data_IF_131515440395
#
_entry.id   IF_131515440395
#
_cell.length_a   1.000
_cell.length_b   1.000
_cell.length_c   1.000
_cell.angle_alpha   90.00
_cell.angle_beta   90.00
_cell.angle_gamma   90.00
#
_symmetry.space_group_name_H-M   'P 1'
#
loop_
_entity.id
_entity.type
_entity.pdbx_description
1 polymer ?
#
# COMPACT_ATOMS: atom_id res chain seq x y z
N UNK A 1 -21.58 24.02 15.28
CA UNK A 1 -20.57 25.07 14.33
C UNK A 1 -19.31 24.01 14.42
N UNK A 2 -18.96 23.71 15.36
CA UNK A 2 -17.84 23.19 15.15
C UNK A 2 -17.72 21.75 14.51
N UNK A 3 -18.47 20.76 13.78
CA UNK A 3 -18.87 19.81 13.24
C UNK A 3 -18.42 20.01 11.78
N UNK A 4 -19.40 21.91 11.33
CA UNK A 4 -19.48 21.69 10.17
C UNK A 4 -18.39 22.44 9.81
N UNK A 5 -17.47 23.57 10.15
CA UNK A 5 -16.06 24.01 10.25
C UNK A 5 -14.94 22.32 10.20
N UNK A 6 -14.73 21.57 10.98
CA UNK A 6 -14.15 20.59 10.61
C UNK A 6 -14.16 19.92 9.46
N UNK A 7 -15.51 19.27 8.66
CA UNK A 7 -15.98 18.66 7.22
C UNK A 7 -15.67 19.70 6.39
N UNK A 8 -15.72 20.73 6.67
CA UNK A 8 -15.06 22.03 5.58
C UNK A 8 -13.62 21.60 5.69
N UNK A 9 -13.06 21.45 6.12
CA UNK A 9 -10.98 22.34 6.25
C UNK A 9 -10.96 20.29 5.79
N UNK A 10 -11.45 19.53 6.06
CA UNK A 10 -11.10 18.40 5.84
C UNK A 10 -11.30 17.85 3.99
N UNK A 11 -12.52 18.42 3.53
CA UNK A 11 -12.83 18.30 1.94
C UNK A 11 -12.34 19.73 1.55
N UNK A 12 -11.43 20.39 1.73
CA UNK A 12 -10.55 20.68 1.15
C UNK A 12 -9.03 20.57 1.28
N UNK A 13 -8.67 19.84 2.36
CA UNK A 13 -7.62 19.36 2.15
C UNK A 13 -7.54 17.71 1.58
N UNK A 14 -8.24 16.93 1.48
CA UNK A 14 -8.70 15.59 0.86
C UNK A 14 -8.69 16.55 -0.51
N UNK A 15 -9.29 17.15 -0.76
CA UNK A 15 -9.42 18.10 -2.57
C UNK A 15 -7.65 18.77 -3.10
N UNK A 16 -7.16 18.48 -1.84
CA UNK A 16 -5.42 19.38 -2.38
C UNK A 16 -4.76 17.95 -2.58
N UNK A 17 -4.99 16.96 -1.08
CA UNK A 17 -4.15 15.88 -1.44
C UNK A 17 -4.67 15.05 -3.08
N UNK A 18 -5.81 14.86 -3.34
CA UNK A 18 -6.30 14.81 -4.75
C UNK A 18 -5.49 15.06 -6.01
N UNK A 19 -5.49 16.75 -5.79
CA UNK A 19 -4.81 17.41 -6.79
C UNK A 19 -3.09 16.95 -6.99
N UNK A 20 -2.56 16.77 -5.70
CA UNK A 20 -1.13 16.27 -5.82
C UNK A 20 -0.53 15.12 -6.38
N UNK A 21 -1.70 13.74 -5.88
CA UNK A 21 -1.64 12.70 -6.23
C UNK A 21 -1.93 12.70 -7.60
N UNK A 22 -2.86 13.07 -8.73
CA UNK A 22 -3.60 13.35 -9.72
C UNK A 22 -1.76 13.99 -10.71
N UNK A 23 -1.54 14.61 -9.66
CA UNK A 23 0.00 15.60 -10.78
C UNK A 23 1.09 14.87 -10.68
N UNK A 24 0.96 13.72 -9.63
CA UNK A 24 2.07 12.83 -9.74
C UNK A 24 1.87 11.48 -10.47
N UNK A 25 0.93 11.03 -10.50
CA UNK A 25 0.10 9.93 -11.39
C UNK A 25 0.14 10.05 -12.53
N UNK A 26 -0.10 11.41 -13.26
CA UNK A 26 0.06 11.71 -14.67
C UNK A 26 1.54 11.67 -15.26
N UNK A 27 2.57 11.37 -14.25
CA UNK A 27 3.39 12.11 -14.80
C UNK A 27 4.17 10.48 -14.37
N UNK A 28 3.54 9.92 -14.10
CA UNK A 28 4.33 8.63 -12.87
C UNK A 28 3.87 7.26 -13.58
N UNK A 29 4.52 6.48 -14.32
CA UNK A 29 3.97 5.54 -15.12
C UNK A 29 4.21 4.08 -13.86
N UNK A 30 3.15 3.97 -12.99
CA UNK A 30 3.38 2.88 -11.94
C UNK A 30 3.45 1.39 -12.51
N UNK A 31 3.37 0.91 -13.93
CA UNK A 31 3.33 -0.15 -14.27
C UNK A 31 4.72 -0.38 -14.18
N UNK A 32 5.41 0.72 -14.41
CA UNK A 32 7.25 0.57 -15.17
C UNK A 32 7.82 0.11 -13.38
N UNK A 33 7.19 0.48 -12.16
CA UNK A 33 7.76 0.58 -11.09
C UNK A 33 7.74 -1.16 -10.82
N UNK A 34 7.12 -1.51 -11.12
CA UNK A 34 7.02 -3.61 -10.36
C UNK A 34 7.61 -4.41 -11.23
N UNK A 35 7.99 -3.54 -12.57
CA UNK A 35 8.64 -4.74 -13.69
C UNK A 35 10.44 -4.67 -13.33
N UNK A 36 10.80 -3.81 -13.01
CA UNK A 36 12.52 -4.10 -12.42
C UNK A 36 12.88 -5.21 -11.30
N UNK A 37 13.81 -5.71 -11.36
CA UNK A 37 13.57 -6.95 -10.30
C UNK A 37 13.77 -6.35 -9.29
N UNK A 38 14.01 -5.11 -8.78
CA UNK A 38 13.70 -4.68 -7.17
C UNK A 38 12.36 -4.50 -6.70
N UNK A 39 11.49 -3.57 -7.77
CA UNK A 39 10.09 -3.81 -7.59
C UNK A 39 9.56 -5.29 -7.82
N UNK A 40 10.39 -6.02 -8.77
CA UNK A 40 9.60 -7.50 -8.51
C UNK A 40 9.70 -8.24 -7.18
N UNK A 41 10.61 -8.11 -6.28
CA UNK A 41 10.23 -8.67 -5.00
C UNK A 41 9.35 -8.27 -4.29
N UNK A 42 8.78 -6.99 -4.26
CA UNK A 42 7.59 -6.77 -3.14
C UNK A 42 6.08 -7.92 -4.15
N UNK A 43 6.27 -7.21 -5.47
CA UNK A 43 5.02 -7.78 -6.07
C UNK A 43 4.81 -9.61 -5.95
N UNK A 44 6.11 -10.08 -6.26
CA UNK A 44 6.19 -11.74 -6.21
C UNK A 44 5.68 -11.72 -4.98
N UNK A 45 6.20 -11.13 -3.67
CA UNK A 45 6.19 -11.19 -1.89
C UNK A 45 4.57 -11.50 -1.90
N UNK A 46 4.12 -10.11 -2.29
CA UNK A 46 2.27 -9.90 -2.47
C UNK A 46 1.65 -10.84 -2.89
N UNK A 47 1.61 -11.07 -3.80
CA UNK A 47 0.91 -12.28 -5.01
C UNK A 47 1.18 -13.33 -3.94
N UNK A 48 2.66 -14.06 -3.74
CA UNK A 48 2.29 -15.27 -2.69
C UNK A 48 1.84 -15.31 -1.56
N UNK A 49 1.53 -14.10 -0.88
CA UNK A 49 1.15 -13.89 0.35
C UNK A 49 -1.02 -14.19 0.14
N UNK A 50 -1.37 -13.33 -0.86
CA UNK A 50 -2.52 -13.25 -1.27
C UNK A 50 -3.19 -14.83 -2.35
N UNK A 51 -1.71 -15.42 -2.67
CA UNK A 51 -2.48 -16.39 -2.62
C UNK A 51 -2.43 -17.50 -1.70
N UNK A 52 -1.76 -17.45 -1.12
CA UNK A 52 -1.42 -18.46 0.33
C UNK A 52 -3.13 -18.46 1.03
N UNK A 53 -3.41 -17.41 1.35
CA UNK A 53 -5.12 -16.75 2.07
C UNK A 53 -6.23 -17.51 0.34
N UNK A 54 -5.88 -17.55 -0.84
CA UNK A 54 -7.08 -17.55 -1.36
C UNK A 54 -6.97 -19.53 -1.98
N UNK A 55 -5.99 -19.96 -1.23
CA UNK A 55 -5.77 -21.63 -1.72
C UNK A 55 -6.26 -22.84 -1.96
N UNK A 56 -8.00 -22.35 -0.79
CA UNK A 56 -8.68 -23.21 -0.96
C UNK A 56 -10.30 -22.27 -1.30
N UNK A 57 -10.38 -21.21 -1.96
CA UNK A 57 -11.45 -20.16 -2.20
C UNK A 57 -10.90 -19.68 -3.76
N UNK A 58 -11.39 -20.90 -4.89
CA UNK A 58 -11.95 -20.28 -6.30
C UNK A 58 -12.35 -19.15 -6.67
N UNK A 59 -13.32 -19.30 -5.86
CA UNK A 59 -14.41 -18.32 -6.06
C UNK A 59 -14.15 -17.22 -5.17
N UNK A 60 -13.57 -16.33 -4.68
CA UNK A 60 -13.03 -15.41 -4.10
C UNK A 60 -13.62 -13.84 -4.90
N UNK A 61 -14.14 -13.38 -3.90
CA UNK A 61 -14.92 -11.89 -4.49
C UNK A 61 -13.63 -11.11 -3.77
N UNK A 62 -12.90 -10.60 -4.76
CA UNK A 62 -11.81 -9.64 -4.19
C UNK A 62 -11.85 -8.57 -4.18
N UNK A 63 -11.48 -7.43 -3.15
CA UNK A 63 -11.60 -6.03 -3.84
C UNK A 63 -10.40 -5.65 -3.76
N UNK A 64 -9.83 -4.66 -4.34
CA UNK A 64 -8.49 -4.14 -4.60
C UNK A 64 -8.99 -2.44 -4.64
N UNK A 65 -8.46 -2.06 -3.16
CA UNK A 65 -8.47 -0.57 -2.78
C UNK A 65 -7.48 0.26 -2.88
N UNK A 66 -7.59 1.71 -4.20
CA UNK A 66 -6.24 2.13 -4.28
C UNK A 66 -5.63 1.33 -5.86
N UNK A 67 -6.26 0.69 -6.42
CA UNK A 67 -5.73 -0.60 -7.34
C UNK A 67 -4.74 -0.18 -8.47
N UNK A 68 -4.46 1.59 -8.10
CA UNK A 68 -3.81 2.09 -9.23
C UNK A 68 -3.75 1.88 -11.00
N UNK A 69 -2.63 1.22 -12.01
CA UNK A 69 -3.26 0.67 -12.82
C UNK A 69 -3.57 -0.86 -13.16
N UNK A 70 -4.26 -0.79 -11.74
CA UNK A 70 -4.46 -2.85 -11.94
C UNK A 70 -3.52 -3.54 -11.50
N UNK A 71 -2.05 -3.40 -11.13
CA UNK A 71 -1.14 -4.61 -11.27
C UNK A 71 -1.62 -5.87 -10.46
N UNK A 72 -2.18 -6.07 -9.58
CA UNK A 72 -2.96 -7.16 -8.66
C UNK A 72 -4.01 -7.27 -9.70
N UNK A 73 -4.62 -6.26 -9.41
CA UNK A 73 -6.15 -6.26 -9.98
C UNK A 73 -6.21 -7.27 -11.32
N UNK A 74 -5.70 -7.13 -12.05
CA UNK A 74 -5.74 -7.41 -13.69
C UNK A 74 -5.52 -8.82 -13.45
N UNK A 75 -4.14 -9.38 -12.77
CA UNK A 75 -3.82 -10.70 -12.75
C UNK A 75 -4.40 -11.29 -11.92
N UNK A 76 -4.58 -11.14 -10.53
CA UNK A 76 -5.87 -11.82 -10.20
C UNK A 76 -7.16 -12.22 -10.91
N UNK A 77 -7.73 -11.25 -11.91
CA UNK A 77 -8.98 -11.36 -12.53
C UNK A 77 -8.52 -12.41 -13.60
N UNK A 78 -7.11 -12.28 -14.11
CA UNK A 78 -7.19 -13.39 -15.13
C UNK A 78 -6.75 -14.66 -14.53
N UNK A 79 -6.62 -14.83 -13.32
CA UNK A 79 -6.72 -16.01 -12.56
C UNK A 79 -7.90 -16.47 -12.69
N UNK A 80 -8.78 -15.85 -12.83
CA UNK A 80 -10.52 -16.27 -12.65
C UNK A 80 -10.88 -16.07 -11.54
N UNK A 81 -10.28 -15.21 -10.30
CA UNK A 81 -11.28 -14.50 -9.53
C UNK A 81 -12.60 -13.38 -10.03
N UNK A 82 -12.96 -13.41 -8.98
CA UNK A 82 -14.34 -12.08 -8.87
C UNK A 82 -13.60 -10.81 -8.43
N UNK A 83 -12.93 -9.70 -9.67
CA UNK A 83 -12.17 -8.91 -8.99
C UNK A 83 -13.11 -7.27 -9.08
N UNK A 84 -13.09 -6.83 -7.92
CA UNK A 84 -13.91 -5.57 -8.23
C UNK A 84 -12.41 -4.45 -7.55
N UNK A 85 -12.29 -3.13 -7.96
CA UNK A 85 -11.59 -2.52 -8.07
C UNK A 85 -12.10 -0.96 -8.02
N UNK A 86 -11.29 -0.11 -6.68
CA UNK A 86 -11.21 0.92 -6.37
C UNK A 86 -9.92 1.65 -6.71
N UNK A 87 -10.83 2.71 -7.68
CA UNK A 87 -8.98 4.02 -7.75
C UNK A 87 -9.67 5.19 -7.85
N UNK A 88 -8.80 6.23 -7.10
CA UNK A 88 -9.36 7.78 -6.78
C UNK A 88 -8.84 7.98 -7.77
N UNK A 89 -7.52 8.38 -8.49
CA UNK A 89 -7.10 8.85 -9.60
C UNK A 89 -7.63 8.55 -10.77
N UNK A 90 -8.49 9.06 -11.94
CA UNK A 90 -8.74 9.23 -12.50
C UNK A 90 -7.88 8.05 -14.40
N UNK A 91 -6.81 9.09 -14.27
CA UNK A 91 -5.47 8.80 -15.30
C UNK A 91 -5.42 7.11 -15.21
N UNK A 92 -4.81 6.45 -13.70
CA UNK A 92 -4.50 4.90 -13.14
C UNK A 92 -5.90 4.46 -13.57
N UNK A 93 -7.28 4.87 -13.58
CA UNK A 93 -8.18 3.87 -13.30
C UNK A 93 -8.67 4.13 -15.00
N UNK A 94 -8.30 4.96 -16.01
CA UNK A 94 -8.34 4.96 -17.25
C UNK A 94 -7.49 3.78 -17.44
N UNK A 95 -6.34 3.69 -17.51
CA UNK A 95 -5.03 2.60 -17.66
C UNK A 95 -6.12 1.28 -17.62
N UNK A 96 -6.31 1.15 -16.14
CA UNK A 96 -6.47 -0.06 -15.69
C UNK A 96 -7.74 -0.54 -16.52
N UNK A 97 -8.58 -0.14 -16.88
CA UNK A 97 -9.77 -0.19 -17.57
C UNK A 97 -9.37 -0.09 -19.59
N UNK A 98 -8.57 0.60 -19.73
CA UNK A 98 -8.14 0.07 -21.23
C UNK A 98 -7.24 -1.79 -21.21
N UNK A 99 -7.22 -1.75 -20.46
CA UNK A 99 -5.92 -3.57 -19.90
C UNK A 99 -7.16 -4.94 -20.30
N UNK A 100 -8.45 -4.36 -20.61
CA UNK A 100 -9.72 -5.05 -21.04
C UNK A 100 -9.47 -6.20 -20.24
N UNK A 101 -9.67 -6.27 -19.11
CA UNK A 101 -9.47 -7.58 -17.96
C UNK A 101 -11.10 -7.86 -17.68
N UNK A 102 -11.36 -8.86 -16.69
CA UNK A 102 -13.04 -8.52 -16.46
C UNK A 102 -13.06 -8.37 -14.78
N UNK A 103 -11.81 -7.15 -14.85
CA UNK A 103 -12.08 -6.21 -13.10
C UNK A 103 -13.46 -5.40 -13.52
N UNK A 104 -14.08 -4.92 -12.40
CA UNK A 104 -15.21 -4.36 -12.14
C UNK A 104 -14.62 -2.77 -11.82
N UNK A 105 -13.70 -2.54 -12.78
CA UNK A 105 -13.35 -1.14 -11.84
C UNK A 105 -14.16 0.36 -12.12
N UNK A 106 -13.91 1.03 -10.54
CA UNK A 106 -14.85 1.96 -9.87
C UNK A 106 -13.66 2.99 -9.60
N UNK A 107 -14.50 4.40 -9.53
CA UNK A 107 -13.82 5.25 -9.34
C UNK A 107 -14.06 6.01 -7.71
N UNK A 108 -13.00 5.93 -7.03
CA UNK A 108 -13.75 5.84 -5.18
C UNK A 108 -12.46 6.08 -4.40
N UNK A 109 -12.90 6.09 -3.47
CA UNK A 109 -11.54 6.45 -2.29
C UNK A 109 -11.76 5.04 -0.99
N UNK A 110 -10.81 4.72 -0.50
CA UNK A 110 -10.52 4.08 0.64
C UNK A 110 -11.50 4.70 2.11
N UNK A 111 -11.60 5.98 1.80
CA UNK A 111 -12.38 6.85 3.19
C UNK A 111 -14.10 6.46 2.59
N UNK A 112 -14.53 5.99 1.45
CA UNK A 112 -15.89 5.69 1.18
C UNK A 112 -16.00 4.37 0.69
N UNK A 113 -16.57 3.40 1.17
CA UNK A 113 -16.74 2.07 0.49
C UNK A 113 -18.49 1.65 0.79
N UNK A 114 -19.01 2.91 0.77
CA UNK A 114 -20.87 2.88 1.25
C UNK A 114 -21.50 2.29 -0.03
N UNK A 115 -20.81 2.05 -1.40
CA UNK A 115 -21.53 1.87 -2.15
C UNK A 115 -21.21 0.24 -2.00
N UNK A 116 -20.58 -0.58 -1.27
CA UNK A 116 -20.64 -2.12 -1.07
C UNK A 116 -21.18 -2.35 0.02
N UNK A 117 -22.45 -3.42 0.28
CA UNK A 117 -22.49 -4.10 1.31
C UNK A 117 -21.59 -4.50 2.60
N UNK A 118 -21.59 -4.76 4.03
CA UNK A 118 -21.15 -5.47 4.35
C UNK A 118 -21.06 -6.68 4.43
N UNK A 119 -19.45 -7.56 4.39
CA UNK A 119 -19.70 -8.78 4.49
C UNK A 119 -19.48 -9.33 2.91
N UNK A 120 -19.20 -8.62 2.28
CA UNK A 120 -19.11 -8.54 0.59
C UNK A 120 -17.63 -9.93 -0.06
N UNK A 121 -16.64 -9.27 0.82
CA UNK A 121 -15.64 -9.91 -0.02
C UNK A 121 -15.21 -10.42 0.88
N UNK A 122 -14.45 -11.67 -0.35
CA UNK A 122 -13.71 -12.91 0.84
C UNK A 122 -12.03 -11.91 0.91
N UNK A 123 -11.51 -11.25 -0.02
CA UNK A 123 -10.54 -10.90 0.51
C UNK A 123 -10.04 -8.90 -0.14
N UNK A 124 -9.98 -7.90 1.10
CA UNK A 124 -9.57 -6.77 0.49
C UNK A 124 -8.29 -6.59 0.80
N UNK A 125 -7.67 -5.73 -0.56
CA UNK A 125 -6.04 -5.45 -0.33
C UNK A 125 -6.35 -4.23 -0.23
N UNK A 126 -5.32 -3.66 0.27
CA UNK A 126 -5.50 -1.65 0.58
C UNK A 126 -3.73 -1.64 -0.16
N UNK A 127 -3.47 -1.76 -1.14
CA UNK A 127 -2.14 -1.62 -1.57
C UNK A 127 -1.47 -0.23 -2.04
N UNK A 128 -2.79 0.84 -1.73
CA UNK A 128 -2.38 2.58 -2.06
C UNK A 128 -2.68 3.21 -1.03
N UNK A 129 -3.70 3.28 -0.59
CA UNK A 129 -4.35 4.60 0.25
C UNK A 129 -3.45 4.83 1.57
N UNK A 130 -3.15 3.51 2.38
CA UNK A 130 -2.23 4.22 3.56
C UNK A 130 -1.03 4.53 3.64
N UNK A 131 -0.44 5.00 2.71
CA UNK A 131 0.61 5.90 2.57
C UNK A 131 0.42 7.16 2.03
N UNK A 132 -1.16 7.49 1.52
CA UNK A 132 -1.57 8.74 1.18
C UNK A 132 -2.55 9.33 2.22
N UNK A 133 -2.40 8.78 3.13
CA UNK A 133 -3.56 8.99 4.12
C UNK A 133 -2.64 9.80 5.26
N UNK A 134 -2.27 11.15 5.49
CA UNK A 134 -2.23 11.72 6.38
C UNK A 134 -2.60 11.51 7.99
N UNK A 135 -3.79 12.08 8.28
CA UNK A 135 -4.27 11.73 9.51
C UNK A 135 -4.68 10.41 10.07
N UNK A 136 -4.55 10.22 11.18
CA UNK A 136 -4.55 8.50 12.16
C UNK A 136 -6.02 8.26 11.67
N UNK A 137 -7.09 9.30 11.87
CA UNK A 137 -8.68 8.94 11.77
C UNK A 137 -9.00 8.57 10.19
N UNK A 138 -8.63 9.51 9.48
CA UNK A 138 -8.65 9.09 7.88
C UNK A 138 -7.91 7.31 7.59
N UNK A 139 -7.07 7.00 8.01
CA UNK A 139 -6.26 5.74 7.93
C UNK A 139 -7.23 4.90 8.92
N UNK A 140 -7.89 4.89 10.28
CA UNK A 140 -8.54 4.24 11.08
C UNK A 140 -9.97 4.50 10.11
N UNK A 141 -10.45 5.01 9.03
CA UNK A 141 -11.45 5.11 8.59
C UNK A 141 -11.49 4.34 7.18
N UNK A 142 -10.67 4.02 6.91
CA UNK A 142 -10.12 3.54 6.12
C UNK A 142 -10.15 2.21 5.96
N UNK A 143 -9.12 1.61 6.96
CA UNK A 143 -9.28 0.27 7.92
C UNK A 143 -11.04 -0.34 7.94
N UNK A 144 -11.68 1.18 8.76
CA UNK A 144 -13.01 0.16 9.25
C UNK A 144 -13.93 0.47 8.47
N UNK A 145 -13.85 1.09 6.90
CA UNK A 145 -14.77 0.43 5.39
C UNK A 145 -13.99 -0.97 4.98
N UNK A 146 -12.85 -1.17 4.73
CA UNK A 146 -12.17 -2.50 4.25
C UNK A 146 -12.33 -3.62 5.39
N UNK A 147 -12.75 -3.53 6.85
CA UNK A 147 -13.47 -4.19 7.75
C UNK A 147 -14.57 -4.68 7.50
N UNK A 148 -15.23 -3.40 7.23
CA UNK A 148 -16.98 -3.70 6.72
C UNK A 148 -17.52 -4.70 5.74
N UNK A 149 -16.62 -4.29 4.74
CA UNK A 149 -16.76 -4.99 3.28
C UNK A 149 -16.21 -6.43 3.10
N UNK A 150 -15.43 -6.47 3.97
CA UNK A 150 -14.89 -7.80 4.47
C UNK A 150 -15.50 -8.77 4.94
N UNK A 151 -15.63 -10.33 4.48
CA UNK A 151 -16.54 -11.21 5.76
C UNK A 151 -15.99 -11.58 6.61
N UNK A 152 -16.64 -11.87 7.66
CA UNK A 152 -16.42 -12.06 8.94
C UNK A 152 -15.49 -13.61 8.70
N UNK A 153 -14.41 -13.63 8.71
CA UNK A 153 -13.12 -14.62 8.81
C UNK A 153 -12.54 -14.58 6.87
N UNK A 154 -12.58 -13.19 6.22
CA UNK A 154 -12.26 -12.77 5.41
C UNK A 154 -10.91 -12.68 5.73
N UNK A 155 -10.19 -11.43 4.48
CA UNK A 155 -8.34 -11.17 4.93
C UNK A 155 -8.60 -10.03 4.38
N UNK A 156 -7.72 -9.22 5.41
CA UNK A 156 -7.50 -7.88 4.77
C UNK A 156 -6.11 -7.47 4.58
N UNK A 157 -5.43 -7.68 3.16
CA UNK A 157 -3.83 -7.19 3.13
C UNK A 157 -3.73 -5.83 3.09
N UNK A 158 -2.68 -5.19 4.17
CA UNK A 158 -2.56 -3.46 3.87
C UNK A 158 -0.86 -3.08 3.67
N UNK A 159 -0.93 -2.21 3.09
CA UNK A 159 0.49 -1.90 2.54
C UNK A 159 1.00 -0.73 2.97
N UNK A 160 1.95 -0.13 3.58
CA UNK A 160 2.53 0.49 4.18
C UNK A 160 3.93 0.64 3.86
N UNK A 161 4.28 2.08 3.46
CA UNK A 161 5.83 2.22 3.81
C UNK A 161 6.61 2.70 4.95
N UNK A 162 7.65 2.54 4.86
CA UNK A 162 8.67 2.36 6.32
C UNK A 162 9.44 3.83 6.94
N UNK A 163 9.42 3.97 7.34
CA UNK A 163 10.04 4.90 8.03
C UNK A 163 11.70 5.24 8.00
N UNK A 164 12.27 4.20 8.63
CA UNK A 164 13.41 3.80 8.87
C UNK A 164 14.07 3.67 7.26
N UNK A 165 13.41 2.93 6.48
CA UNK A 165 13.90 2.75 4.84
C UNK A 165 13.98 4.52 4.29
N UNK A 166 12.86 5.00 4.75
CA UNK A 166 12.87 6.50 4.31
C UNK A 166 14.16 7.37 4.58
N UNK A 167 14.06 7.24 6.11
CA UNK A 167 15.31 8.03 6.68
C UNK A 167 16.83 7.68 6.26
N UNK A 168 16.97 6.45 6.31
CA UNK A 168 18.26 5.72 5.85
C UNK A 168 18.57 5.95 4.39
N UNK A 169 17.59 5.91 3.45
CA UNK A 169 17.77 6.63 1.91
C UNK A 169 18.05 7.95 2.12
N UNK A 170 16.49 8.48 1.63
CA UNK A 170 16.55 9.89 1.00
C UNK A 170 17.31 10.49 2.31
N UNK A 171 17.11 10.61 3.72
CA UNK A 171 18.16 11.07 4.53
C UNK A 171 19.46 11.02 4.78
N UNK A 172 20.13 9.82 5.05
CA UNK A 172 21.32 10.01 5.23
C UNK A 172 22.20 9.54 4.05
N UNK A 173 21.86 8.44 2.94
CA UNK A 173 22.46 8.09 1.62
C UNK A 173 22.73 9.29 0.89
N UNK A 174 21.32 9.82 0.62
CA UNK A 174 21.36 11.24 -0.64
C UNK A 174 21.25 12.37 0.66
N UNK A 175 22.23 12.28 1.78
CA UNK A 175 22.16 13.41 2.17
C UNK A 175 21.37 15.14 2.56
N UNK A 176 20.34 14.39 2.74
CA UNK A 176 19.31 15.56 3.06
C UNK A 176 18.97 15.85 4.32
N UNK A 177 19.46 14.75 5.67
CA UNK A 177 18.85 14.57 6.56
C UNK A 177 19.36 15.77 7.08
N UNK A 178 19.82 16.26 7.51
CA UNK A 178 19.98 18.43 7.85
C UNK A 178 19.07 18.72 7.17
N UNK A 179 18.48 18.54 6.03
CA UNK A 179 17.73 20.13 5.22
C UNK A 179 16.46 19.23 5.62
N UNK A 180 15.78 18.16 6.17
CA UNK A 180 15.24 17.26 6.54
C UNK A 180 14.78 18.01 8.19
N UNK A 181 15.56 17.78 8.64
CA UNK A 181 15.17 18.76 10.18
C UNK A 181 15.10 19.72 10.14
N UNK A 182 16.14 20.63 9.45
CA UNK A 182 15.99 22.47 9.76
C UNK A 182 14.59 23.01 9.46
N UNK A 183 13.81 21.92 8.45
CA UNK A 183 12.65 21.99 7.90
C UNK A 183 11.51 21.51 8.11
N UNK A 184 11.85 20.93 9.66
CA UNK A 184 10.66 19.96 10.49
C UNK A 184 9.73 18.88 10.24
N UNK A 185 11.08 18.13 9.32
CA UNK A 185 10.08 17.16 8.49
C UNK A 185 10.59 15.83 9.18
N UNK A 186 10.98 15.70 10.72
CA UNK A 186 11.34 14.93 11.68
C UNK A 186 11.13 15.38 12.60
N UNK A 187 10.61 14.34 13.29
CA UNK A 187 10.49 14.69 15.18
C UNK A 187 11.97 14.24 15.90
N UNK A 188 12.25 14.20 16.87
CA UNK A 188 13.58 14.18 17.72
C UNK A 188 13.59 12.43 17.71
N UNK A 189 12.74 11.90 17.85
CA UNK A 189 13.15 10.87 17.21
C UNK A 189 13.12 9.53 15.88
N UNK A 190 13.19 10.76 14.71
CA UNK A 190 13.49 10.55 13.56
C UNK A 190 12.47 10.05 13.23
N UNK A 191 11.12 10.31 13.43
CA UNK A 191 10.16 9.94 12.54
C UNK A 191 9.45 10.92 12.14
N UNK A 192 9.13 10.97 10.63
CA UNK A 192 8.85 11.63 9.44
C UNK A 192 7.57 12.59 10.08
N UNK A 193 7.68 13.44 9.52
CA UNK A 193 6.26 14.74 9.73
C UNK A 193 5.99 14.75 8.17
N UNK A 194 4.46 13.95 7.91
CA UNK A 194 4.34 13.95 6.64
C UNK A 194 3.31 15.06 6.25
N UNK A 195 3.28 15.94 5.15
CA UNK A 195 1.99 16.47 4.68
C UNK A 195 1.36 16.43 3.53
N UNK A 196 -0.08 16.45 3.39
CA UNK A 196 -0.55 16.28 1.72
C UNK A 196 0.18 16.74 0.72
N UNK A 197 1.15 17.74 0.80
CA UNK A 197 2.22 17.80 -0.25
C UNK A 197 3.05 16.90 -0.54
N UNK A 198 3.35 16.32 0.48
CA UNK A 198 4.75 15.22 0.58
C UNK A 198 4.65 13.91 -0.13
N UNK A 199 3.44 13.43 -0.91
CA UNK A 199 3.34 12.81 -1.36
C UNK A 199 2.95 11.60 -0.94
N UNK A 200 3.93 10.67 0.32
CA UNK A 200 3.92 10.11 1.40
C UNK A 200 3.99 10.32 2.55
N UNK A 201 3.12 9.49 3.26
CA UNK A 201 3.27 9.17 4.54
C UNK A 201 3.81 7.86 4.82
N UNK A 202 4.50 7.73 6.10
CA UNK A 202 5.23 6.71 6.90
C UNK A 202 5.08 6.37 7.88
N UNK A 203 5.40 5.09 8.05
CA UNK A 203 5.26 4.53 9.36
C UNK A 203 5.99 4.07 10.15
N UNK A 204 5.50 3.46 11.29
CA UNK A 204 6.52 2.46 12.04
C UNK A 204 5.40 1.20 12.52
N UNK A 205 6.13 0.44 13.02
CA UNK A 205 5.44 -1.29 13.28
C UNK A 205 4.17 -0.88 14.49
N UNK A 206 4.89 0.55 15.24
CA UNK A 206 3.88 0.75 16.49
C UNK A 206 2.83 1.40 16.13
N UNK A 207 2.77 2.15 14.64
CA UNK A 207 1.81 3.22 14.14
C UNK A 207 1.14 1.91 13.90
N UNK A 208 1.39 1.15 13.19
CA UNK A 208 0.21 0.13 12.29
C UNK A 208 -0.25 -0.53 13.51
N UNK A 209 0.58 -1.04 14.60
CA UNK A 209 0.05 -1.56 16.05
C UNK A 209 -1.34 -0.79 16.62
N UNK A 210 -1.10 0.59 16.44
CA UNK A 210 -1.88 1.56 17.32
C UNK A 210 -3.04 1.36 16.14
N UNK A 211 -3.30 1.29 14.80
CA UNK A 211 -4.30 1.30 13.94
C UNK A 211 -5.16 0.05 14.13
N UNK A 212 -4.69 -0.96 14.08
CA UNK A 212 -5.43 -2.39 14.52
C UNK A 212 -6.02 -2.01 15.62
N UNK A 213 -5.61 -1.40 16.48
CA UNK A 213 -5.96 -1.72 18.02
C UNK A 213 -7.15 -0.81 17.89
N UNK A 214 -7.59 0.29 17.26
CA UNK A 214 -8.29 1.05 17.63
C UNK A 214 -9.57 0.67 16.22
N UNK A 215 -8.92 0.01 15.48
CA UNK A 215 -9.72 -0.84 14.08
C UNK A 215 -10.28 -1.83 15.07
N UNK A 216 -9.96 -2.80 15.71
CA UNK A 216 -10.08 -3.50 16.50
C UNK A 216 -9.78 -4.99 15.33
N UNK A 217 -8.37 -5.23 14.63
CA UNK A 217 -8.19 -5.95 13.45
C UNK A 217 -7.38 -6.78 14.56
N UNK A 218 -7.03 -8.26 14.04
CA UNK A 218 -6.26 -9.27 14.71
C UNK A 218 -5.53 -9.78 13.45
N UNK A 219 -4.25 -8.88 14.07
CA UNK A 219 -3.00 -9.36 12.93
C UNK A 219 -2.45 -10.93 13.01
N UNK A 220 -3.01 -11.62 11.96
CA UNK A 220 -2.13 -12.92 11.19
C UNK A 220 -0.75 -12.79 10.79
N UNK A 221 -0.33 -12.09 9.95
CA UNK A 221 0.97 -11.73 9.14
C UNK A 221 1.73 -10.07 9.46
N UNK A 222 2.63 -10.25 9.76
CA UNK A 222 3.42 -8.80 9.41
C UNK A 222 4.34 -9.20 8.51
N UNK A 223 4.84 -8.62 7.48
CA UNK A 223 5.87 -8.74 6.06
C UNK A 223 6.61 -7.78 5.59
N UNK A 224 7.55 -8.21 5.40
CA UNK A 224 9.05 -7.20 4.79
C UNK A 224 8.35 -7.54 3.32
N UNK A 225 7.75 -6.67 2.98
CA UNK A 225 6.91 -6.82 1.10
C UNK A 225 8.34 -6.85 0.34
N UNK A 226 9.36 -5.97 0.58
CA UNK A 226 10.74 -6.17 -0.10
C UNK A 226 11.92 -6.44 0.74
N UNK A 227 11.86 -6.02 1.83
CA UNK A 227 12.79 -6.46 2.80
C UNK A 227 14.32 -5.58 2.09
N UNK A 228 14.82 -6.19 2.10
CA UNK A 228 16.92 -5.36 1.99
C UNK A 228 16.66 -5.11 -0.31
N UNK A 229 15.29 -5.01 -0.95
CA UNK A 229 15.76 -5.09 -2.26
C UNK A 229 15.83 -3.84 -2.47
N UNK A 230 15.19 -2.74 -1.97
CA UNK A 230 15.20 -1.38 -2.35
C UNK A 230 16.62 -1.16 -2.20
N UNK A 231 17.11 -1.06 -1.11
CA UNK A 231 18.78 -0.92 -0.62
C UNK A 231 19.52 -1.33 -1.73
N UNK A 232 19.55 -2.62 -2.66
CA UNK A 232 20.14 -3.06 -3.40
C UNK A 232 19.64 -3.27 -4.86
N UNK A 233 18.75 -1.56 -5.55
CA UNK A 233 18.44 -1.48 -6.50
C UNK A 233 19.46 -2.35 -7.69
N UNK A 234 20.44 -1.22 -7.68
CA UNK A 234 21.35 -1.67 -8.73
C UNK A 234 21.99 -3.02 -9.02
N UNK A 235 22.39 -3.49 -7.97
CA UNK A 235 22.50 -4.58 -7.84
C UNK A 235 21.52 -5.94 -8.24
N UNK A 236 20.48 -5.87 -7.95
CA UNK A 236 19.18 -6.77 -8.25
C UNK A 236 18.68 -6.51 -9.46
N UNK A 237 18.90 -4.95 -10.03
CA UNK A 237 18.82 -4.99 -11.36
C UNK A 237 19.56 -5.66 -12.31
N UNK A 238 21.04 -5.75 -12.00
CA UNK A 238 22.36 -6.93 -12.79
C UNK A 238 21.74 -8.06 -12.48
N UNK A 239 21.28 -8.40 -11.80
CA UNK A 239 21.29 -9.76 -11.57
C UNK A 239 21.11 -10.71 -12.92
N UNK A 240 21.14 -11.84 -13.02
CA UNK A 240 20.31 -12.78 -13.97
C UNK A 240 19.55 -13.37 -13.79
N UNK A 241 18.86 -14.40 -13.88
CA UNK A 241 17.50 -15.14 -13.35
C UNK A 241 17.92 -16.05 -12.17
N UNK A 242 18.65 -17.02 -12.58
CA UNK A 242 19.13 -17.96 -11.59
C UNK A 242 19.59 -17.26 -10.06
N UNK A 243 20.61 -16.24 -10.39
CA UNK A 243 21.38 -15.52 -8.78
C UNK A 243 19.75 -14.78 -8.53
N UNK A 244 18.66 -14.08 -9.30
CA UNK A 244 17.54 -13.34 -8.29
C UNK A 244 16.60 -14.49 -7.96
N UNK A 245 16.67 -15.66 -8.92
CA UNK A 245 16.06 -16.56 -7.87
C UNK A 245 16.10 -16.84 -6.70
N UNK A 246 17.67 -17.37 -6.51
CA UNK A 246 18.16 -17.40 -5.15
C UNK A 246 17.96 -16.17 -4.39
N UNK A 247 17.89 -14.76 -4.83
CA UNK A 247 17.78 -13.76 -3.79
C UNK A 247 16.21 -14.11 -2.92
N UNK A 248 15.36 -14.46 -4.00
CA UNK A 248 13.95 -14.64 -3.56
C UNK A 248 13.98 -15.41 -3.22
N UNK A 249 14.51 -16.67 -2.75
CA UNK A 249 14.43 -17.95 -2.06
C UNK A 249 15.00 -17.56 -0.76
N UNK A 250 16.05 -16.44 -0.64
CA UNK A 250 16.37 -15.94 0.86
C UNK A 250 15.24 -14.39 1.17
N UNK A 251 14.86 -14.13 0.47
CA UNK A 251 13.34 -12.99 0.88
C UNK A 251 12.94 -13.66 1.84
N UNK A 252 12.26 -14.72 0.84
CA UNK A 252 11.29 -15.33 1.55
C UNK A 252 11.43 -16.12 2.80
N UNK A 253 12.52 -16.54 2.85
CA UNK A 253 13.02 -17.00 4.55
C UNK A 253 13.36 -16.41 5.49
N UNK A 254 13.26 -14.65 5.11
CA UNK A 254 13.39 -13.80 6.26
C UNK A 254 12.18 -12.80 6.27
N UNK A 255 11.46 -12.51 5.38
CA UNK A 255 10.45 -11.55 4.94
C UNK A 255 9.17 -11.69 6.17
N UNK A 256 9.51 -12.73 7.03
CA UNK A 256 8.17 -12.72 8.23
C UNK A 256 9.12 -12.89 9.56
N UNK A 257 10.48 -12.70 9.77
CA UNK A 257 11.08 -12.57 10.47
C UNK A 257 11.22 -10.64 11.38
N UNK A 258 10.92 -10.95 12.86
CA UNK A 258 10.65 -9.76 13.63
C UNK A 258 12.10 -8.73 13.29
N UNK A 259 12.73 -9.04 13.35
CA UNK A 259 14.09 -8.06 13.76
C UNK A 259 14.52 -7.73 11.93
N UNK A 260 13.97 -7.63 11.46
CA UNK A 260 13.94 -7.05 10.13
C UNK A 260 12.83 -6.68 9.02
N UNK A 261 11.59 -6.51 10.16
CA UNK A 261 10.64 -6.02 9.18
C UNK A 261 10.75 -4.67 8.84
N UNK A 262 11.04 -3.63 10.04
CA UNK A 262 11.17 -2.49 9.98
C UNK A 262 12.14 -1.96 9.46
N UNK A 263 13.20 -1.98 8.56
CA UNK A 263 13.83 -1.94 7.74
C UNK A 263 13.40 -2.31 6.39
N UNK A 264 12.67 -2.62 6.27
CA UNK A 264 11.69 -2.73 4.54
C UNK A 264 11.40 -1.54 3.82
N UNK A 265 11.19 -1.23 2.89
CA UNK A 265 10.53 0.13 2.43
C UNK A 265 9.16 -0.12 2.54
N UNK A 266 8.66 -1.23 2.19
CA UNK A 266 7.24 -1.61 2.14
C UNK A 266 7.18 -3.06 3.42
N UNK A 267 6.02 -2.82 3.73
CA UNK A 267 5.42 -3.87 4.95
C UNK A 267 4.07 -3.99 4.39
N UNK A 268 3.83 -5.68 4.34
CA UNK A 268 2.60 -5.92 4.34
C UNK A 268 1.92 -6.17 6.00
N UNK A 269 0.50 -6.16 6.44
CA UNK A 269 0.23 -6.22 7.45
C UNK A 269 -1.20 -6.91 7.05
N UNK A 270 -1.51 -8.55 7.63
CA UNK A 270 -2.88 -8.70 7.45
C UNK A 270 -3.45 -9.83 8.52
#
# INVERSE_FOLDING_TARGET
MYLIIYNIITDEENKEMTIELEKYYNKFCEDKRLTRRHGQVEYITSMKYIHEYLENNENAKILDVGAGTGRYSVQLANEGYDVTAIELVKHNLGILKSKGSTVKAKQGTALDLSRFSENTFDMTLVFGPMYHLYKFEDKVKALQEAKRVTKVGGVILVAYCMNEYSVLTYGFKENNIRACIDNGKLNDDFHIISEPKDLYDYVRIEDINKLNEEVRLQRIKLIAADGHANYMRPVLNSMDEDTFQLFLNYHFSTCERPDLLGASAHTLDI
#
